data_IF_067198402265
#
_entry.id   IF_067198402265
#
_cell.length_a   1.000
_cell.length_b   1.000
_cell.length_c   1.000
_cell.angle_alpha   90.00
_cell.angle_beta   90.00
_cell.angle_gamma   90.00
#
_symmetry.space_group_name_H-M   'P 1'
#
loop_
_entity.id
_entity.type
_entity.pdbx_description
1 polymer ?
#
# COMPACT_ATOMS: atom_id res chain seq x y z
N UNK A 1 54.07 7.05 -61.88
CA UNK A 1 52.53 6.25 -61.27
C UNK A 1 52.90 6.21 -60.03
N UNK A 2 51.76 7.32 -59.14
CA UNK A 2 52.10 7.29 -57.96
C UNK A 2 50.53 6.89 -57.20
N UNK A 3 50.39 5.73 -56.63
CA UNK A 3 49.24 5.41 -55.93
C UNK A 3 49.35 5.77 -54.44
N UNK A 4 48.44 6.83 -54.62
CA UNK A 4 47.51 7.53 -53.27
C UNK A 4 46.74 6.74 -52.32
N UNK A 5 46.90 5.56 -51.25
CA UNK A 5 46.26 4.81 -50.33
C UNK A 5 45.38 5.98 -49.63
N UNK A 6 44.30 5.80 -49.70
CA UNK A 6 43.32 6.72 -48.66
C UNK A 6 43.20 5.58 -47.69
N UNK A 7 43.31 6.40 -46.37
CA UNK A 7 42.96 5.83 -45.06
C UNK A 7 41.94 6.70 -44.93
N UNK A 8 40.15 5.73 -44.72
CA UNK A 8 39.43 5.72 -44.10
C UNK A 8 39.37 5.91 -43.16
N UNK A 9 39.72 6.53 -41.97
CA UNK A 9 39.61 6.41 -40.21
C UNK A 9 37.90 6.39 -39.79
N UNK A 10 37.53 5.55 -39.85
CA UNK A 10 36.53 4.82 -39.01
C UNK A 10 36.68 5.22 -37.97
N UNK A 11 35.37 6.76 -37.41
CA UNK A 11 35.42 6.86 -36.00
C UNK A 11 34.55 6.21 -35.56
N UNK A 12 34.75 5.29 -34.81
CA UNK A 12 33.49 4.88 -33.91
C UNK A 12 33.03 5.93 -32.89
N UNK A 13 31.79 6.20 -33.11
CA UNK A 13 31.26 7.61 -31.67
C UNK A 13 31.05 5.85 -31.18
N UNK A 14 31.64 5.80 -29.98
CA UNK A 14 30.54 4.68 -28.46
C UNK A 14 29.98 6.22 -27.88
N UNK A 15 28.30 6.48 -28.29
CA UNK A 15 27.70 6.84 -27.30
C UNK A 15 27.57 6.23 -26.31
N UNK A 16 27.79 6.89 -25.12
CA UNK A 16 27.29 6.38 -23.68
C UNK A 16 26.23 6.16 -23.96
N UNK A 17 25.45 5.70 -24.03
CA UNK A 17 24.03 5.64 -23.50
C UNK A 17 23.79 5.73 -21.58
N UNK A 18 24.17 6.79 -21.16
CA UNK A 18 24.35 6.44 -20.09
C UNK A 18 21.96 6.17 -19.65
N UNK A 19 21.58 5.32 -19.71
CA UNK A 19 20.65 4.91 -18.94
C UNK A 19 20.71 5.75 -17.33
N UNK A 20 19.54 6.91 -17.84
CA UNK A 20 19.19 8.19 -16.76
C UNK A 20 18.95 6.67 -15.61
N UNK A 21 19.18 7.00 -14.65
CA UNK A 21 18.81 6.08 -13.03
C UNK A 21 17.08 6.65 -13.15
N UNK A 22 16.23 5.36 -12.67
CA UNK A 22 15.09 6.07 -12.57
C UNK A 22 15.16 6.45 -11.54
N UNK A 23 14.53 8.01 -11.41
CA UNK A 23 13.81 8.90 -9.91
C UNK A 23 12.74 8.10 -9.38
N UNK A 24 12.57 8.87 -7.98
CA UNK A 24 11.90 7.91 -7.20
C UNK A 24 10.31 8.19 -7.66
N UNK A 25 10.33 9.86 -7.81
CA UNK A 25 9.09 9.96 -8.81
C UNK A 25 8.60 9.24 -10.04
N UNK A 26 9.44 8.97 -11.06
CA UNK A 26 9.22 8.34 -11.73
C UNK A 26 9.31 6.76 -11.63
N UNK A 27 9.87 6.20 -10.79
CA UNK A 27 9.24 5.10 -10.30
C UNK A 27 7.38 5.06 -9.47
N UNK A 28 7.26 5.72 -9.03
CA UNK A 28 5.54 6.17 -8.18
C UNK A 28 5.11 6.42 -9.70
N UNK A 29 5.06 7.15 -10.72
CA UNK A 29 4.37 7.45 -11.99
C UNK A 29 3.73 6.06 -12.64
N UNK A 30 5.02 4.86 -12.51
CA UNK A 30 4.85 3.70 -13.62
C UNK A 30 4.17 2.80 -12.71
N UNK A 31 4.59 2.74 -11.43
CA UNK A 31 3.72 2.02 -10.37
C UNK A 31 2.05 2.42 -10.90
N UNK A 32 1.86 3.89 -10.53
CA UNK A 32 0.94 3.96 -10.51
C UNK A 32 -0.22 3.61 -11.72
N UNK A 33 0.38 3.98 -13.28
CA UNK A 33 0.26 3.37 -14.39
C UNK A 33 -0.29 1.99 -14.47
N UNK A 34 0.63 1.34 -13.49
CA UNK A 34 0.39 -0.18 -13.52
C UNK A 34 -0.85 -0.40 -12.43
N UNK A 35 -1.08 0.02 -11.50
CA UNK A 35 -2.48 -0.62 -10.83
C UNK A 35 -3.64 0.23 -10.93
N UNK A 36 -3.41 1.70 -11.72
CA UNK A 36 -4.17 2.56 -11.70
C UNK A 36 -4.05 3.53 -12.87
N UNK A 37 -4.28 2.80 -14.11
CA UNK A 37 -3.87 3.66 -15.42
C UNK A 37 -4.68 4.97 -15.94
N UNK A 38 -6.11 4.16 -15.45
CA UNK A 38 -7.62 5.55 -15.37
C UNK A 38 -7.49 6.69 -14.17
N UNK A 39 -6.63 6.61 -13.72
CA UNK A 39 -6.75 7.15 -11.96
C UNK A 39 -8.20 7.13 -11.40
N UNK A 40 -8.87 6.20 -11.45
CA UNK A 40 -10.01 5.67 -10.94
C UNK A 40 -9.82 6.10 -9.16
N UNK A 41 -8.54 6.35 -8.93
CA UNK A 41 -8.62 5.95 -6.85
C UNK A 41 -9.23 7.75 -6.74
N UNK A 42 -8.78 8.88 -7.85
CA UNK A 42 -9.55 10.20 -7.04
C UNK A 42 -10.42 10.20 -7.00
N UNK A 43 -11.67 9.30 -7.17
CA UNK A 43 -13.34 9.29 -7.49
C UNK A 43 -13.63 7.60 -7.25
N UNK A 44 -12.66 7.14 -6.20
CA UNK A 44 -13.24 5.98 -5.94
C UNK A 44 -14.27 5.71 -5.01
N UNK A 45 -15.05 4.98 -5.94
CA UNK A 45 -16.59 4.75 -5.44
C UNK A 45 -16.65 2.79 -5.33
N UNK A 46 -16.64 2.55 -4.69
CA UNK A 46 -16.92 1.01 -4.55
C UNK A 46 -16.97 -0.04 -2.98
N UNK A 47 -17.01 -1.09 -3.23
CA UNK A 47 -17.16 -1.87 -1.53
C UNK A 47 -16.24 -3.55 -2.14
N UNK A 48 -15.80 -3.46 -1.20
CA UNK A 48 -14.97 -4.70 -1.31
C UNK A 48 -14.86 -5.74 0.18
N UNK A 49 -14.65 -7.12 0.32
CA UNK A 49 -14.53 -7.90 1.37
C UNK A 49 -13.13 -8.25 1.77
N UNK A 50 -13.18 -7.87 3.03
CA UNK A 50 -11.74 -8.65 3.29
C UNK A 50 -11.65 -9.65 4.33
N UNK A 51 -11.12 -10.63 4.24
CA UNK A 51 -10.89 -11.36 5.26
C UNK A 51 -9.70 -11.68 5.66
N UNK A 52 -9.45 -11.11 6.97
CA UNK A 52 -8.27 -11.38 8.00
C UNK A 52 -8.08 -12.69 8.50
N UNK A 53 -6.84 -13.35 8.22
CA UNK A 53 -6.82 -14.70 9.23
C UNK A 53 -5.41 -14.50 9.78
N UNK A 54 -5.28 -14.33 10.97
CA UNK A 54 -4.12 -14.60 11.93
C UNK A 54 -2.98 -15.54 11.99
N UNK A 55 -2.33 -15.74 12.63
CA UNK A 55 -0.73 -17.13 12.69
C UNK A 55 -2.10 -17.99 13.39
N UNK A 56 -3.03 -17.54 14.69
CA UNK A 56 -3.81 -18.74 15.29
C UNK A 56 -4.91 -18.93 14.67
N UNK A 57 -5.37 -19.01 13.35
CA UNK A 57 -6.09 -19.07 12.55
C UNK A 57 -7.83 -18.73 13.15
N UNK A 58 -7.68 -17.39 13.52
CA UNK A 58 -8.93 -17.02 14.01
C UNK A 58 -9.05 -15.30 12.57
N UNK A 59 -10.60 -15.79 12.46
CA UNK A 59 -10.94 -15.44 10.93
C UNK A 59 -11.73 -13.97 12.05
N UNK A 60 -11.50 -12.47 11.08
CA UNK A 60 -12.38 -11.63 10.71
C UNK A 60 -12.74 -11.24 9.29
N UNK A 61 -13.75 -11.37 9.49
CA UNK A 61 -14.30 -10.86 7.86
C UNK A 61 -15.49 -9.36 7.98
N UNK A 62 -14.42 -8.18 6.84
CA UNK A 62 -15.04 -6.78 6.76
C UNK A 62 -15.64 -6.48 5.33
N UNK A 63 -16.83 -5.91 5.30
CA UNK A 63 -17.27 -5.30 4.20
C UNK A 63 -16.82 -3.82 4.21
N UNK A 64 -16.39 -3.52 3.68
CA UNK A 64 -15.69 -1.66 3.57
C UNK A 64 -15.87 -1.64 1.98
N UNK A 65 -16.80 -0.58 2.51
CA UNK A 65 -16.84 1.05 1.47
C UNK A 65 -16.25 1.98 1.57
N UNK A 66 -15.88 2.45 0.78
CA UNK A 66 -14.90 3.77 0.19
C UNK A 66 -15.75 4.66 -0.89
N UNK A 67 -16.09 5.85 -0.75
CA UNK A 67 -17.08 6.84 -1.48
C UNK A 67 -15.56 7.22 -1.64
N UNK A 68 -14.71 8.10 -1.92
CA UNK A 68 -13.75 9.16 -1.96
C UNK A 68 -14.79 10.44 -2.16
N UNK A 69 -15.84 10.42 -3.50
CA UNK A 69 -16.31 12.22 -3.68
C UNK A 69 -17.28 12.47 -2.46
N UNK A 70 -17.63 11.65 -1.83
CA UNK A 70 -18.75 11.86 -1.33
C UNK A 70 -17.83 11.82 0.37
N UNK A 71 -16.65 11.46 0.38
CA UNK A 71 -16.04 11.50 2.13
C UNK A 71 -16.92 9.89 2.89
N UNK A 72 -17.47 9.48 2.13
CA UNK A 72 -18.11 8.33 2.88
C UNK A 72 -17.32 7.10 3.18
N UNK A 73 -17.15 6.76 3.93
CA UNK A 73 -16.37 5.24 4.90
C UNK A 73 -17.95 4.67 5.78
N UNK A 74 -17.80 3.36 5.28
CA UNK A 74 -18.82 1.91 6.28
C UNK A 74 -17.69 0.78 6.10
N UNK A 75 -17.83 0.09 7.16
CA UNK A 75 -17.52 -0.92 7.45
C UNK A 75 -17.91 -1.57 8.24
N UNK A 76 -18.54 -2.70 7.85
CA UNK A 76 -19.69 -4.47 8.40
C UNK A 76 -18.33 -4.89 8.87
N UNK A 77 -17.95 -5.18 10.42
CA UNK A 77 -17.18 -6.38 10.26
C UNK A 77 -18.11 -7.63 11.39
N UNK A 78 -17.99 -8.45 11.22
CA UNK A 78 -18.10 -9.74 11.47
C UNK A 78 -16.95 -10.78 12.28
N UNK A 79 -17.28 -10.71 13.85
CA UNK A 79 -16.08 -11.68 14.33
C UNK A 79 -16.23 -11.93 15.76
N UNK A 80 -16.39 -13.33 15.92
CA UNK A 80 -16.63 -13.89 17.15
C UNK A 80 -18.32 -13.87 17.34
N UNK A 81 -18.82 -13.95 16.28
CA UNK A 81 -20.40 -13.91 16.31
C UNK A 81 -21.21 -12.48 16.60
N UNK A 82 -20.07 -11.30 16.97
CA UNK A 82 -20.40 -10.13 16.86
C UNK A 82 -20.24 -9.35 15.45
N UNK A 83 -21.31 -8.33 15.44
CA UNK A 83 -21.50 -7.66 14.06
C UNK A 83 -20.86 -6.03 14.38
N UNK A 84 -20.16 -5.44 14.17
CA UNK A 84 -20.27 -3.85 14.30
C UNK A 84 -20.27 -3.68 12.82
N UNK A 85 -21.12 -2.41 13.00
CA UNK A 85 -21.21 -1.44 11.63
C UNK A 85 -20.90 0.16 12.07
N UNK A 86 -20.34 0.73 11.03
CA UNK A 86 -19.38 1.41 10.97
C UNK A 86 -19.52 2.18 10.08
N UNK A 87 -19.64 3.97 10.31
CA UNK A 87 -20.29 4.91 9.20
C UNK A 87 -19.41 5.99 9.39
N UNK A 88 -18.78 6.45 8.94
CA UNK A 88 -18.14 7.95 8.47
C UNK A 88 -18.81 8.86 7.25
N UNK A 89 -19.72 9.91 7.90
CA UNK A 89 -19.85 10.88 6.64
C UNK A 89 -19.16 11.61 6.62
N UNK A 90 -18.26 12.11 6.25
CA UNK A 90 -17.65 13.71 6.70
C UNK A 90 -16.96 13.18 7.69
N UNK A 91 -17.40 14.40 8.48
CA UNK A 91 -16.71 14.63 9.57
C UNK A 91 -17.56 13.90 11.11
N UNK A 92 -19.15 13.31 11.00
CA UNK A 92 -19.95 12.58 11.32
C UNK A 92 -19.65 11.24 11.63
N UNK A 93 -19.89 10.78 12.64
CA UNK A 93 -19.37 8.82 12.98
C UNK A 93 -20.58 8.52 13.83
N UNK A 94 -21.26 7.44 13.04
CA UNK A 94 -22.28 6.36 13.68
C UNK A 94 -21.21 4.54 14.29
N UNK A 95 -21.75 4.22 14.96
CA UNK A 95 -21.74 2.72 15.14
C UNK A 95 -22.51 2.03 15.88
N UNK A 96 -23.00 0.80 15.08
CA UNK A 96 -24.04 -0.13 15.38
C UNK A 96 -23.20 -1.38 15.96
N UNK A 97 -23.79 -1.36 16.59
CA UNK A 97 -22.96 -2.95 17.55
C UNK A 97 -24.14 -4.11 18.00
N UNK A 98 -24.31 -5.35 17.00
CA UNK A 98 -25.52 -6.12 17.04
C UNK A 98 -26.84 -5.39 17.58
N UNK A 99 -26.92 -4.64 16.20
CA UNK A 99 -27.88 -4.14 15.74
C UNK A 99 -28.94 -2.93 16.64
N UNK A 100 -27.55 -2.40 17.95
CA UNK A 100 -28.02 -1.36 18.65
C UNK A 100 -26.68 -0.11 18.35
N UNK A 101 -27.89 1.84 18.76
CA UNK A 101 -26.53 2.33 18.90
C UNK A 101 -26.12 2.24 20.62
N UNK A 102 -26.49 1.90 21.04
CA UNK A 102 -26.64 1.96 22.64
C UNK A 102 -25.78 0.11 22.94
N UNK A 103 -24.62 0.75 23.70
CA UNK A 103 -23.71 -0.68 24.29
C UNK A 103 -23.39 -0.01 25.49
N UNK A 104 -23.03 -1.73 26.23
CA UNK A 104 -21.97 -1.23 27.48
C UNK A 104 -20.69 -0.83 27.64
N UNK A 105 -20.01 -0.32 28.28
CA UNK A 105 -18.77 0.32 28.47
C UNK A 105 -17.78 -1.26 28.59
N UNK A 106 -18.02 -2.19 28.65
CA UNK A 106 -17.26 -2.75 28.52
C UNK A 106 -17.53 -3.69 27.20
N UNK A 107 -18.20 -3.60 26.46
CA UNK A 107 -18.53 -4.29 24.76
C UNK A 107 -17.61 -2.74 24.18
N UNK A 108 -18.00 -1.34 24.54
CA UNK A 108 -17.13 -0.82 23.86
C UNK A 108 -15.77 -0.26 23.74
N UNK A 109 -15.37 -1.03 25.08
CA UNK A 109 -13.67 -1.05 25.42
C UNK A 109 -13.20 -2.83 24.90
N UNK A 110 -14.50 -3.53 24.65
CA UNK A 110 -13.82 -4.91 24.12
C UNK A 110 -13.47 -4.93 22.52
N UNK A 111 -14.53 -4.02 21.96
CA UNK A 111 -14.90 -4.22 20.61
C UNK A 111 -14.40 -2.45 19.81
N UNK A 112 -13.47 -2.27 20.96
CA UNK A 112 -13.09 -0.77 20.53
C UNK A 112 -13.86 0.43 19.74
N UNK A 113 -15.52 0.31 20.31
CA UNK A 113 -16.54 1.53 19.60
C UNK A 113 -16.81 2.54 19.90
N UNK A 114 -15.60 2.91 19.37
CA UNK A 114 -15.21 4.52 19.26
C UNK A 114 -15.24 5.12 17.90
N UNK A 115 -15.52 6.40 17.83
CA UNK A 115 -15.41 7.27 16.54
C UNK A 115 -14.30 7.66 16.60
N UNK A 116 -12.92 7.70 17.49
CA UNK A 116 -11.88 8.07 16.73
C UNK A 116 -11.02 6.42 16.56
N UNK A 117 -11.50 5.32 16.90
CA UNK A 117 -11.11 4.41 15.82
C UNK A 117 -11.76 3.96 15.11
N UNK A 118 -12.65 4.27 14.77
CA UNK A 118 -13.83 4.44 13.60
C UNK A 118 -12.96 5.09 12.43
N UNK A 119 -12.25 6.27 12.78
CA UNK A 119 -11.57 7.30 11.93
C UNK A 119 -10.36 6.59 11.67
N UNK A 120 -9.72 6.37 12.33
CA UNK A 120 -8.35 5.26 12.63
C UNK A 120 -8.46 3.92 11.30
N UNK A 121 -9.57 3.31 11.37
CA UNK A 121 -10.23 1.98 10.57
C UNK A 121 -10.46 3.13 9.28
N UNK A 122 -11.15 3.82 9.02
CA UNK A 122 -11.08 4.62 7.42
C UNK A 122 -9.63 4.76 7.30
N UNK A 123 -8.38 5.61 7.86
CA UNK A 123 -7.60 5.97 7.29
C UNK A 123 -6.38 4.68 6.96
N UNK A 124 -6.86 3.89 7.75
CA UNK A 124 -6.18 2.44 7.50
C UNK A 124 -6.29 1.52 5.84
N UNK A 125 -8.00 1.65 6.16
CA UNK A 125 -8.38 1.23 4.68
C UNK A 125 -8.24 1.98 3.67
N UNK A 126 -8.61 3.44 3.91
CA UNK A 126 -7.92 3.63 2.38
C UNK A 126 -6.49 4.13 2.18
N UNK A 127 -5.03 4.06 3.20
CA UNK A 127 -4.43 3.65 2.67
C UNK A 127 -3.76 2.84 2.15
N UNK A 128 -4.06 1.47 2.93
CA UNK A 128 -3.32 0.45 2.37
C UNK A 128 -4.24 -0.46 0.65
N UNK A 129 -5.03 0.17 0.86
CA UNK A 129 -6.38 -0.29 -0.91
C UNK A 129 -5.84 0.40 -1.52
N UNK A 130 -5.69 1.64 -1.03
CA UNK A 130 -5.36 3.29 -2.02
C UNK A 130 -3.40 3.51 -2.74
N UNK A 131 -2.92 2.10 -1.95
CA UNK A 131 -1.48 2.04 -2.20
C UNK A 131 -1.27 1.63 -3.42
N UNK A 132 -0.53 1.95 -4.97
CA UNK A 132 0.53 3.35 -4.55
C UNK A 132 -0.13 4.68 -4.75
N UNK A 133 -1.32 4.62 -4.97
CA UNK A 133 -1.70 6.06 -5.81
C UNK A 133 -1.94 7.13 -3.95
N UNK A 134 -2.18 6.30 -2.93
CA UNK A 134 -1.64 7.27 -1.70
C UNK A 134 -0.48 7.85 -1.37
N UNK A 135 0.56 7.43 -2.80
CA UNK A 135 2.17 7.97 -1.90
C UNK A 135 1.97 9.53 -2.64
N UNK A 136 0.88 10.20 -3.23
CA UNK A 136 0.82 11.53 -4.12
C UNK A 136 0.13 12.62 -3.06
N UNK A 137 -0.17 11.61 -1.40
CA UNK A 137 -0.80 12.49 -0.91
C UNK A 137 -0.01 13.55 0.11
N UNK A 138 -0.50 14.99 0.16
CA UNK A 138 0.49 15.87 0.66
C UNK A 138 1.08 15.48 1.87
N UNK A 139 2.21 16.20 2.42
CA UNK A 139 2.65 15.32 3.16
C UNK A 139 3.63 14.04 3.27
N UNK A 140 3.90 13.25 1.62
CA UNK A 140 4.51 12.18 1.63
C UNK A 140 5.85 12.54 0.77
N UNK A 141 7.04 12.10 1.33
CA UNK A 141 8.44 12.71 1.23
C UNK A 141 9.01 11.35 0.64
N UNK A 142 8.81 11.42 -1.25
CA UNK A 142 9.52 10.40 -1.78
C UNK A 142 11.58 10.65 -1.64
N UNK A 143 12.17 9.53 -1.33
CA UNK A 143 13.68 9.75 -1.76
C UNK A 143 13.68 9.34 -3.64
N UNK A 144 14.53 10.72 -3.93
CA UNK A 144 14.99 10.81 -5.05
C UNK A 144 15.83 9.62 -5.42
N UNK A 145 16.01 8.89 -4.75
CA UNK A 145 17.08 7.97 -5.32
C UNK A 145 16.08 6.44 -5.24
N UNK A 146 16.52 5.69 -6.43
CA UNK A 146 15.48 4.13 -6.49
C UNK A 146 16.55 3.14 -6.40
N UNK A 147 16.85 2.28 -5.33
CA UNK A 147 17.49 1.49 -5.15
C UNK A 147 17.11 0.07 -5.56
N UNK A 148 18.32 -0.50 -6.19
CA UNK A 148 17.58 -1.55 -6.65
C UNK A 148 18.33 -2.66 -5.35
N UNK A 149 17.62 -3.41 -5.00
CA UNK A 149 17.67 -4.52 -3.98
C UNK A 149 17.04 -5.55 -3.53
N UNK A 150 18.00 -6.89 -3.32
CA UNK A 150 17.30 -8.41 -2.99
C UNK A 150 16.44 -8.47 -1.63
N UNK A 151 15.15 -8.89 -2.06
CA UNK A 151 14.66 -8.90 -0.89
C UNK A 151 14.09 -10.56 -0.87
N UNK A 152 13.76 -11.41 -0.14
CA UNK A 152 13.47 -12.93 -0.28
C UNK A 152 13.85 -13.46 -1.78
N UNK A 153 14.98 -13.55 -1.71
CA UNK A 153 15.27 -13.97 -3.43
C UNK A 153 15.08 -13.21 -4.59
N UNK A 154 14.17 -12.12 -4.30
CA UNK A 154 13.79 -11.98 -5.80
C UNK A 154 14.23 -10.26 -5.65
N UNK A 155 14.55 -9.68 -7.01
CA UNK A 155 15.49 -8.38 -6.99
C UNK A 155 13.89 -7.44 -7.41
N UNK A 156 14.47 -6.32 -6.93
CA UNK A 156 13.26 -5.05 -6.84
C UNK A 156 13.77 -4.07 -7.26
N UNK A 157 13.02 -3.02 -7.61
CA UNK A 157 13.04 -1.40 -7.39
C UNK A 157 12.33 -0.77 -5.98
N UNK A 158 13.37 -0.38 -5.54
CA UNK A 158 13.39 -0.02 -3.64
C UNK A 158 12.86 1.83 -3.60
N UNK A 159 11.44 2.10 -3.44
CA UNK A 159 11.60 3.52 -2.88
C UNK A 159 11.17 3.71 -1.20
N UNK A 160 12.59 4.66 -0.76
CA UNK A 160 12.27 4.91 0.41
C UNK A 160 11.17 5.74 0.68
N UNK A 161 10.52 5.97 1.35
CA UNK A 161 9.11 7.11 1.85
C UNK A 161 8.94 7.34 2.89
N UNK A 162 9.23 9.17 3.00
CA UNK A 162 9.06 9.07 4.68
C UNK A 162 8.16 9.81 4.72
N UNK A 163 7.93 11.17 5.64
CA UNK A 163 6.43 11.54 5.65
C UNK A 163 6.60 12.57 6.81
N UNK A 164 6.04 14.04 6.40
CA UNK A 164 6.03 15.00 7.27
C UNK A 164 5.58 14.70 9.17
N UNK A 165 6.30 15.29 9.74
CA UNK A 165 5.90 15.04 11.47
C UNK A 165 3.97 14.87 11.58
N UNK A 166 3.70 15.99 11.27
CA UNK A 166 1.97 15.43 10.87
C UNK A 166 1.09 14.44 10.15
N UNK A 167 2.03 13.86 9.50
CA UNK A 167 1.38 12.83 8.61
C UNK A 167 1.62 11.79 8.95
N UNK A 168 2.99 11.26 9.50
CA UNK A 168 3.81 10.05 9.71
C UNK A 168 5.33 10.20 10.55
N UNK A 169 5.72 8.88 11.10
CA UNK A 169 6.95 9.60 11.92
C UNK A 169 7.97 7.67 11.61
N UNK A 170 6.88 6.69 9.93
CA UNK A 170 7.36 5.92 10.46
C UNK A 170 8.68 6.11 8.72
N UNK A 171 9.30 5.40 8.84
CA UNK A 171 10.22 5.40 7.63
C UNK A 171 9.48 3.75 6.87
N UNK A 172 9.08 3.94 5.50
CA UNK A 172 8.50 3.19 4.64
C UNK A 172 9.05 2.60 3.59
N UNK A 173 8.95 1.41 2.80
CA UNK A 173 9.80 1.00 1.92
C UNK A 173 8.98 0.18 1.17
N UNK A 174 8.82 0.84 -0.50
CA UNK A 174 8.14 0.27 -1.67
C UNK A 174 8.67 -0.60 -2.08
N UNK A 175 8.78 -2.01 -2.55
CA UNK A 175 9.49 -2.99 -3.56
C UNK A 175 8.63 -2.55 -4.83
N UNK A 176 8.93 -2.58 -6.21
CA UNK A 176 8.73 -2.84 -7.03
C UNK A 176 9.20 -3.88 -7.79
N UNK A 177 8.41 -4.38 -8.48
CA UNK A 177 8.66 -5.28 -9.98
C UNK A 177 9.51 -4.50 -11.00
N UNK A 178 10.76 -4.72 -11.21
CA UNK A 178 11.74 -4.00 -11.97
C UNK A 178 11.48 -4.09 -13.58
N UNK A 179 10.21 -4.81 -14.26
CA UNK A 179 9.37 -5.54 -15.22
C UNK A 179 8.40 -4.92 -15.32
N UNK A 180 7.65 -5.14 -14.72
CA UNK A 180 6.41 -4.55 -14.72
C UNK A 180 5.61 -3.52 -13.61
N UNK A 181 6.63 -2.97 -13.16
CA UNK A 181 6.33 -2.04 -11.78
C UNK A 181 5.13 -2.61 -10.69
N UNK A 182 4.96 -3.82 -10.97
CA UNK A 182 3.82 -3.74 -9.79
C UNK A 182 4.59 -3.40 -8.54
N UNK A 183 3.45 -3.12 -7.66
CA UNK A 183 3.81 -3.46 -6.06
C UNK A 183 3.71 -4.65 -5.60
N UNK A 184 4.91 -5.18 -4.96
CA UNK A 184 4.98 -6.49 -4.62
C UNK A 184 5.06 -6.65 -3.20
N UNK A 185 6.04 -5.58 -2.40
CA UNK A 185 6.32 -5.92 -1.14
C UNK A 185 6.13 -4.10 -0.71
N UNK A 186 5.88 -4.20 0.74
CA UNK A 186 6.17 -3.20 1.61
C UNK A 186 6.66 -2.98 2.40
N UNK A 187 7.66 -2.37 3.48
CA UNK A 187 8.17 -2.98 4.49
C UNK A 187 8.17 -1.10 5.13
N UNK A 188 7.88 -1.36 6.65
CA UNK A 188 8.04 -0.06 7.63
C UNK A 188 8.86 -0.31 8.64
N UNK A 189 9.40 0.65 9.08
CA UNK A 189 9.96 0.83 10.61
C UNK A 189 9.35 2.29 11.38
N UNK A 190 9.65 1.74 12.55
CA UNK A 190 9.49 2.47 13.63
C UNK A 190 10.78 3.47 13.78
N UNK A 191 11.50 2.84 14.02
CA UNK A 191 12.98 2.64 14.25
C UNK A 191 13.90 1.78 13.34
N UNK A 192 14.42 2.35 12.33
CA UNK A 192 15.54 1.75 11.35
C UNK A 192 16.40 0.29 11.97
N UNK A 193 16.81 1.49 13.48
CA UNK A 193 18.64 0.84 13.96
C UNK A 193 17.70 -0.38 14.83
N UNK A 194 16.78 -0.76 15.29
CA UNK A 194 16.13 -1.63 16.16
C UNK A 194 15.53 -2.72 14.93
N UNK A 195 15.89 -2.72 14.02
CA UNK A 195 15.28 -3.78 12.63
C UNK A 195 13.47 -4.14 13.40
N UNK A 196 12.54 -2.43 13.92
CA UNK A 196 11.02 -2.87 14.22
C UNK A 196 10.07 -2.89 13.29
N UNK A 197 9.09 -2.71 13.50
CA UNK A 197 8.23 -3.05 12.36
C UNK A 197 7.44 -4.21 11.34
N UNK A 198 7.19 -3.64 10.76
CA UNK A 198 7.02 -5.11 9.76
C UNK A 198 7.12 -5.10 7.81
N UNK A 199 6.58 -6.12 7.51
CA UNK A 199 7.18 -6.40 6.24
C UNK A 199 5.70 -7.05 5.68
N UNK A 200 5.12 -6.77 4.29
CA UNK A 200 4.10 -7.00 3.75
C UNK A 200 4.39 -7.76 2.54
N UNK A 201 3.91 -9.42 2.54
CA UNK A 201 4.25 -9.41 0.86
C UNK A 201 2.66 -9.45 0.44
N UNK A 202 2.97 -9.38 -1.04
CA UNK A 202 1.57 -8.83 -2.08
C UNK A 202 1.76 -9.97 -2.95
N UNK A 203 0.57 -10.67 -3.03
CA UNK A 203 0.60 -12.07 -4.01
C UNK A 203 -1.03 -11.72 -4.94
N UNK A 204 -0.43 -11.88 -5.44
CA UNK A 204 -1.99 -11.82 -6.87
C UNK A 204 -2.55 -10.95 -7.09
N UNK A 205 -3.16 -10.67 -7.89
CA UNK A 205 -3.93 -9.58 -8.50
C UNK A 205 -5.23 -9.41 -8.24
N UNK A 206 -6.16 -8.68 -7.77
CA UNK A 206 -7.34 -8.66 -8.11
C UNK A 206 -7.80 -6.67 -8.62
N UNK A 207 -8.93 -6.85 -9.48
CA UNK A 207 -9.55 -6.31 -9.70
C UNK A 207 -11.20 -5.24 -9.41
N UNK A 208 -10.44 -3.83 -9.11
CA UNK A 208 -11.25 -3.48 -8.04
C UNK A 208 -12.11 -2.25 -8.52
N UNK A 209 -13.29 -1.37 -9.55
CA UNK A 209 -13.23 -0.75 -9.97
C UNK A 209 -12.33 -0.10 -10.78
N UNK A 210 -11.87 -1.32 -11.96
CA UNK A 210 -10.61 -0.81 -12.82
C UNK A 210 -9.18 -0.74 -12.09
N UNK A 211 -9.19 -0.83 -10.92
CA UNK A 211 -7.79 -0.74 -10.33
C UNK A 211 -7.42 -1.60 -9.69
N UNK A 212 -5.89 -2.39 -10.43
CA UNK A 212 -5.56 -3.48 -10.11
C UNK A 212 -4.69 -3.37 -8.24
N UNK A 213 -5.54 -4.70 -7.38
CA UNK A 213 -5.06 -4.42 -5.95
C UNK A 213 -4.43 -5.45 -5.54
N UNK A 214 -3.56 -6.20 -4.80
CA UNK A 214 -2.71 -6.77 -4.41
C UNK A 214 -3.81 -7.83 -3.38
N UNK A 215 -4.61 -8.83 -4.10
CA UNK A 215 -5.32 -10.01 -3.44
C UNK A 215 -5.23 -10.52 -2.20
N UNK A 216 -4.04 -10.73 -1.73
CA UNK A 216 -3.47 -11.09 -0.67
C UNK A 216 -2.44 -10.27 -0.10
N UNK A 217 -2.19 -10.28 1.25
CA UNK A 217 -0.96 -9.48 2.33
C UNK A 217 -1.04 -10.37 3.25
N UNK A 218 0.45 -11.03 3.35
CA UNK A 218 0.78 -11.65 4.21
C UNK A 218 1.88 -11.16 5.01
N UNK A 219 1.44 -10.50 6.71
CA UNK A 219 1.90 -9.88 6.92
C UNK A 219 3.17 -10.38 8.20
N UNK A 220 4.28 -10.11 8.67
CA UNK A 220 5.52 -10.67 8.72
C UNK A 220 6.35 -9.52 9.88
N UNK A 221 6.73 -9.56 10.86
CA UNK A 221 7.74 -9.11 11.75
C UNK A 221 9.10 -8.98 10.83
N UNK A 222 9.66 -7.71 10.89
CA UNK A 222 10.65 -7.50 10.81
C UNK A 222 12.26 -7.98 11.24
N UNK A 223 11.90 -8.23 12.34
CA UNK A 223 12.93 -8.84 13.16
C UNK A 223 13.67 -10.19 12.90
N UNK A 224 12.45 -10.93 13.17
CA UNK A 224 12.31 -12.20 13.13
C UNK A 224 11.67 -13.31 11.78
N UNK A 225 11.41 -12.50 11.26
CA UNK A 225 10.43 -13.18 10.61
C UNK A 225 9.24 -13.76 10.35
N UNK A 226 8.76 -13.49 11.93
CA UNK A 226 7.79 -13.97 12.34
C UNK A 226 6.38 -13.84 11.52
N UNK A 227 5.49 -14.77 11.19
CA UNK A 227 4.32 -14.73 10.41
C UNK A 227 3.03 -14.34 11.57
N UNK A 228 2.17 -13.36 10.96
CA UNK A 228 1.29 -12.58 12.07
C UNK A 228 0.44 -12.96 11.50
N UNK A 229 -0.01 -12.81 10.21
CA UNK A 229 -1.59 -13.29 9.64
C UNK A 229 -1.66 -12.82 8.01
N UNK A 230 -2.49 -13.48 7.60
CA UNK A 230 -2.82 -12.41 6.21
C UNK A 230 -4.36 -11.59 6.10
N UNK A 231 -4.52 -10.95 5.01
CA UNK A 231 -5.50 -10.71 4.67
C UNK A 231 -5.83 -11.12 2.95
N UNK A 232 -6.86 -11.34 2.57
CA UNK A 232 -7.73 -11.55 1.57
C UNK A 232 -8.70 -10.54 0.95
N UNK A 233 -8.52 -10.04 -0.33
CA UNK A 233 -9.30 -9.45 -0.75
C UNK A 233 -10.05 -9.74 -1.86
N UNK A 234 -11.32 -10.14 -1.85
CA UNK A 234 -12.59 -10.63 -2.48
C UNK A 234 -13.80 -9.60 -2.87
#
# INVERSE_FOLDING_TARGET
>A
MFNKLIFFSIFLIFHNLFSQELTGKELLEKTINFHDPKNNWTDFQDSFTVKMITSDEKIRESLIEIDLYNELFSMSVIKDQNKTFTVIDKSECKIIFNGSESFSKEDQKKHRLTCKNAFKMRDYYTYLYGLPMKLKDPGTILDPVVKRKKFKEKEYLVLKVTYEESVGKDTWYFYFNPLTYAMEVYQFFKDESKNDGEYIILEDIVEVSGIKMPKIRSWFFNKDDKYLGKDILN
#
